data_IF_487687137905
#
_entry.id   IF_487687137905
#
_cell.length_a   1.000
_cell.length_b   1.000
_cell.length_c   1.000
_cell.angle_alpha   90.00
_cell.angle_beta   90.00
_cell.angle_gamma   90.00
#
_symmetry.space_group_name_H-M   'P 1'
#
loop_
_entity.id
_entity.type
_entity.pdbx_description
1 polymer ?
#
# COMPACT_ATOMS: atom_id res chain seq x y z
N UNK A 1 28.11 -13.68 1.55
CA UNK A 1 28.29 -14.56 2.65
C UNK A 1 27.31 -14.77 3.75
N UNK A 2 27.67 -16.02 4.03
CA UNK A 2 26.11 -16.80 4.45
C UNK A 2 26.34 -16.58 6.26
N UNK A 3 26.07 -16.05 6.94
CA UNK A 3 26.14 -16.35 8.35
C UNK A 3 25.40 -17.63 9.04
N UNK A 4 25.98 -18.48 9.61
CA UNK A 4 25.95 -19.57 9.77
C UNK A 4 25.80 -19.61 11.69
N UNK A 5 25.07 -20.05 11.92
CA UNK A 5 24.88 -20.12 13.79
C UNK A 5 24.58 -21.63 13.86
N UNK A 6 26.30 -22.46 14.16
CA UNK A 6 25.86 -23.92 14.84
C UNK A 6 26.46 -23.86 16.28
N UNK A 7 25.46 -24.57 16.83
CA UNK A 7 25.28 -25.58 18.13
C UNK A 7 25.80 -25.01 19.22
N UNK A 8 24.91 -24.80 20.42
CA UNK A 8 25.62 -25.63 21.60
C UNK A 8 23.60 -25.84 22.71
N UNK A 9 23.65 -26.93 22.73
CA UNK A 9 23.79 -28.40 23.57
C UNK A 9 23.13 -28.43 24.83
N UNK A 10 22.24 -29.60 24.90
CA UNK A 10 20.87 -29.61 25.39
C UNK A 10 21.21 -30.45 27.00
N UNK A 11 21.00 -29.82 27.91
CA UNK A 11 20.87 -30.44 29.38
C UNK A 11 19.77 -29.87 30.40
N UNK A 12 18.57 -31.03 30.57
CA UNK A 12 17.76 -31.34 31.66
C UNK A 12 18.59 -32.46 32.37
N UNK A 13 18.19 -32.21 34.00
CA UNK A 13 18.43 -33.06 35.33
C UNK A 13 18.82 -32.08 35.96
N UNK A 14 17.76 -31.92 37.03
CA UNK A 14 16.67 -32.83 37.81
C UNK A 14 16.08 -32.21 39.05
N UNK A 15 15.00 -33.16 39.39
CA UNK A 15 13.98 -33.28 40.32
C UNK A 15 14.86 -33.36 42.07
N UNK A 16 14.04 -32.42 42.59
CA UNK A 16 13.54 -32.95 44.05
C UNK A 16 12.31 -33.18 45.15
N UNK A 17 11.68 -33.97 45.15
CA UNK A 17 10.95 -34.16 45.92
C UNK A 17 10.89 -33.66 46.83
N UNK A 18 9.61 -32.80 47.89
CA UNK A 18 9.14 -33.09 49.22
C UNK A 18 7.31 -32.97 49.51
N UNK A 19 7.07 -34.29 49.30
CA UNK A 19 5.66 -34.32 49.38
C UNK A 19 5.63 -34.69 50.97
N UNK A 20 4.62 -34.09 52.20
CA UNK A 20 4.09 -34.88 53.00
C UNK A 20 2.84 -34.01 53.14
N UNK A 21 1.74 -34.92 53.29
CA UNK A 21 0.39 -34.91 53.64
C UNK A 21 0.09 -34.58 55.41
N UNK A 22 -1.18 -34.70 56.05
CA UNK A 22 -1.99 -33.06 55.81
C UNK A 22 -2.30 -32.54 57.68
N UNK A 23 -2.98 -31.75 57.79
CA UNK A 23 -4.60 -31.49 58.86
C UNK A 23 -4.94 -30.45 58.47
N UNK A 24 -6.19 -30.84 58.19
CA UNK A 24 -7.24 -29.43 58.59
C UNK A 24 -7.97 -28.97 59.51
N UNK A 25 -7.98 -27.60 59.91
CA UNK A 25 -8.74 -26.76 60.18
C UNK A 25 -9.00 -25.64 60.24
N UNK A 26 -9.61 -24.31 59.38
CA UNK A 26 -11.25 -24.10 59.29
C UNK A 26 -10.99 -23.26 60.72
N UNK A 27 -11.41 -21.87 60.27
CA UNK A 27 -11.20 -20.75 60.71
C UNK A 27 -11.18 -18.93 60.03
N UNK A 28 -12.38 -18.84 59.74
CA UNK A 28 -12.12 -17.26 59.61
C UNK A 28 -11.36 -16.48 58.95
N UNK A 29 -11.95 -15.79 57.59
CA UNK A 29 -11.74 -14.54 56.78
C UNK A 29 -11.95 -13.29 57.77
N UNK A 30 -11.78 -11.93 57.17
CA UNK A 30 -11.36 -11.53 55.78
C UNK A 30 -10.21 -10.41 55.13
N UNK A 31 -10.57 -10.23 54.17
CA UNK A 31 -9.59 -8.86 53.81
C UNK A 31 -7.97 -9.12 53.03
N UNK A 32 -7.65 -8.39 52.34
CA UNK A 32 -7.97 -7.82 51.27
C UNK A 32 -7.05 -7.37 50.17
N UNK A 33 -6.93 -7.64 48.73
CA UNK A 33 -5.72 -6.73 47.65
C UNK A 33 -4.66 -7.76 47.34
N UNK A 34 -4.50 -8.83 46.98
CA UNK A 34 -4.05 -8.48 45.49
C UNK A 34 -4.10 -9.52 44.43
N UNK A 35 -5.45 -9.83 44.37
CA UNK A 35 -6.16 -10.70 43.08
C UNK A 35 -7.01 -10.41 42.06
N UNK A 36 -7.57 -8.90 42.37
CA UNK A 36 -8.44 -8.04 41.84
C UNK A 36 -8.25 -6.95 40.91
N UNK A 37 -6.85 -7.01 39.75
CA UNK A 37 -6.80 -6.07 39.19
C UNK A 37 -5.99 -6.97 37.66
N UNK A 38 -6.47 -7.92 37.18
CA UNK A 38 -6.48 -8.47 35.97
C UNK A 38 -7.42 -9.44 35.51
N UNK A 39 -8.56 -7.82 35.57
CA UNK A 39 -10.01 -8.58 34.93
C UNK A 39 -10.88 -7.21 34.04
N UNK A 40 -9.77 -6.19 34.20
CA UNK A 40 -9.99 -5.05 33.32
C UNK A 40 -9.00 -4.63 32.40
N UNK A 41 -8.95 -5.52 31.47
CA UNK A 41 -8.54 -4.95 30.01
C UNK A 41 -10.00 -4.40 29.50
N UNK A 42 -10.28 -3.37 29.13
CA UNK A 42 -11.75 -2.90 28.26
C UNK A 42 -11.88 -3.89 27.39
N UNK A 43 -12.88 -4.27 27.44
CA UNK A 43 -13.36 -5.25 26.42
C UNK A 43 -14.06 -4.77 25.24
N UNK A 44 -14.16 -3.45 25.18
CA UNK A 44 -14.40 -2.63 24.24
C UNK A 44 -13.18 -2.29 23.30
N UNK A 45 -12.43 -2.98 21.49
CA UNK A 45 -11.84 -2.22 21.14
C UNK A 45 -11.83 -3.55 19.96
N UNK A 46 -13.17 -4.00 19.62
CA UNK A 46 -13.63 -4.26 18.66
C UNK A 46 -14.76 -3.05 17.77
N UNK A 47 -14.07 -2.39 16.10
CA UNK A 47 -14.39 -1.17 15.41
C UNK A 47 -15.90 -1.90 15.32
N UNK A 48 -17.01 -1.06 15.41
CA UNK A 48 -18.26 -1.49 14.45
C UNK A 48 -18.00 -2.20 13.51
N UNK A 49 -18.78 -2.44 12.24
CA UNK A 49 -18.78 -2.58 11.06
C UNK A 49 -18.79 -1.57 10.71
N UNK A 50 -19.72 -0.75 10.66
CA UNK A 50 -19.79 1.09 10.61
C UNK A 50 -18.83 1.94 10.46
N UNK A 51 -17.91 1.87 11.68
CA UNK A 51 -16.37 2.04 11.54
C UNK A 51 -14.96 1.35 10.52
N UNK A 52 -15.39 0.24 10.41
CA UNK A 52 -14.82 -0.28 9.38
C UNK A 52 -14.95 0.19 7.82
N UNK A 53 -16.35 0.25 7.34
CA UNK A 53 -16.95 0.41 6.39
C UNK A 53 -16.29 1.98 5.74
N UNK A 54 -16.43 3.04 6.87
CA UNK A 54 -16.63 4.08 6.83
C UNK A 54 -15.12 4.12 6.73
N UNK A 55 -13.99 3.57 7.44
CA UNK A 55 -12.51 3.98 7.27
C UNK A 55 -12.21 3.21 6.09
N UNK A 56 -12.41 2.38 4.95
CA UNK A 56 -12.51 1.63 3.72
C UNK A 56 -12.83 2.60 2.87
N UNK A 57 -14.05 3.28 2.84
CA UNK A 57 -14.26 4.06 2.50
C UNK A 57 -13.73 5.50 1.89
N UNK A 58 -12.73 6.10 3.30
CA UNK A 58 -11.87 6.99 3.37
C UNK A 58 -10.44 6.76 2.49
N UNK A 59 -10.36 5.74 2.83
CA UNK A 59 -9.02 4.84 1.76
C UNK A 59 -9.37 5.16 0.75
N UNK A 60 -10.29 4.65 0.19
CA UNK A 60 -10.42 4.11 -1.31
C UNK A 60 -11.13 5.79 -1.90
N UNK A 61 -11.57 6.57 -1.53
CA UNK A 61 -11.42 8.35 -1.48
C UNK A 61 -10.16 8.67 -1.56
N UNK A 62 -9.37 8.50 -0.66
CA UNK A 62 -7.51 8.98 -0.89
C UNK A 62 -7.24 8.74 -1.74
N UNK A 63 -7.06 6.52 -2.14
CA UNK A 63 -6.63 6.59 -2.78
C UNK A 63 -6.81 6.97 -4.53
N UNK A 64 -7.97 7.23 -4.51
CA UNK A 64 -8.66 8.10 -6.11
C UNK A 64 -8.08 9.75 -5.93
N UNK A 65 -8.17 10.25 -5.35
CA UNK A 65 -7.63 11.34 -5.30
C UNK A 65 -6.30 11.36 -5.18
N UNK A 66 -5.52 10.27 -4.66
CA UNK A 66 -3.76 10.54 -5.39
C UNK A 66 -3.42 10.55 -6.42
N UNK A 67 -4.25 9.59 -7.04
CA UNK A 67 -4.10 8.76 -9.05
C UNK A 67 -4.11 9.91 -9.39
N UNK A 68 -5.73 10.92 -9.47
CA UNK A 68 -5.93 11.65 -9.75
C UNK A 68 -5.04 13.11 -10.05
N UNK A 69 -4.39 13.46 -8.55
CA UNK A 69 -3.22 14.26 -8.71
C UNK A 69 -2.53 13.77 -9.10
N UNK A 70 -2.04 13.03 -9.14
CA UNK A 70 -0.50 12.11 -10.26
C UNK A 70 -0.48 12.10 -11.70
N UNK A 71 -1.98 11.91 -11.48
CA UNK A 71 -1.94 11.92 -13.01
C UNK A 71 -2.39 13.05 -13.38
N UNK A 72 -2.64 14.34 -13.01
CA UNK A 72 -2.57 15.46 -13.42
C UNK A 72 -1.65 16.47 -13.31
N UNK A 73 -0.58 15.71 -13.00
CA UNK A 73 0.78 16.15 -12.60
C UNK A 73 1.45 15.29 -13.65
N UNK A 74 0.96 14.22 -14.30
CA UNK A 74 2.25 13.71 -15.37
C UNK A 74 1.53 14.16 -17.09
N UNK A 75 -0.03 14.53 -16.69
CA UNK A 75 -0.36 15.12 -18.18
C UNK A 75 0.36 16.43 -18.36
N UNK A 76 0.65 17.23 -17.19
CA UNK A 76 1.29 18.55 -17.34
C UNK A 76 2.43 18.09 -18.06
N UNK A 77 3.34 17.30 -16.85
CA UNK A 77 4.46 16.80 -17.58
C UNK A 77 4.55 15.95 -19.19
N UNK A 78 3.73 15.79 -19.99
CA UNK A 78 3.34 15.06 -20.91
C UNK A 78 2.50 16.69 -22.25
N UNK A 79 2.79 17.63 -21.54
CA UNK A 79 2.34 19.06 -22.25
C UNK A 79 3.22 19.64 -22.26
N UNK A 80 4.36 19.28 -21.08
CA UNK A 80 5.82 19.82 -21.64
C UNK A 80 6.69 19.55 -22.58
N UNK A 81 6.80 17.99 -22.88
CA UNK A 81 7.30 17.08 -23.51
C UNK A 81 6.43 17.16 -24.68
N UNK A 82 5.85 17.49 -25.22
CA UNK A 82 4.90 17.57 -26.26
C UNK A 82 5.56 19.04 -26.85
N UNK A 83 5.34 20.37 -26.22
CA UNK A 83 6.03 21.41 -26.68
C UNK A 83 7.25 21.31 -27.13
N UNK A 84 8.33 20.32 -26.21
CA UNK A 84 9.82 20.28 -26.77
C UNK A 84 9.99 19.84 -27.76
N UNK A 85 8.96 18.68 -27.92
CA UNK A 85 8.74 18.03 -29.15
C UNK A 85 8.47 18.96 -30.30
N UNK A 86 7.78 20.09 -29.79
CA UNK A 86 7.20 21.35 -31.10
C UNK A 86 8.85 21.80 -31.43
N UNK A 87 8.83 22.16 -30.70
CA UNK A 87 10.46 22.69 -30.53
C UNK A 87 11.89 21.96 -31.18
N UNK A 88 11.59 20.92 -31.62
CA UNK A 88 13.09 20.24 -32.44
C UNK A 88 12.22 20.39 -33.71
N UNK A 89 13.57 19.81 -34.52
CA UNK A 89 13.47 19.53 -35.80
C UNK A 89 11.93 18.19 -36.69
N UNK A 90 11.87 18.99 -37.72
CA UNK A 90 10.93 18.04 -38.59
C UNK A 90 11.05 16.51 -38.33
N UNK A 91 12.42 16.17 -38.68
CA UNK A 91 12.41 14.64 -38.27
C UNK A 91 12.08 14.00 -36.90
N UNK A 92 12.56 14.77 -35.66
CA UNK A 92 12.41 14.78 -34.17
C UNK A 92 10.67 14.59 -34.35
N UNK A 93 10.38 15.35 -34.96
CA UNK A 93 8.76 15.74 -34.55
C UNK A 93 8.51 14.61 -35.17
N UNK A 94 8.49 14.00 -36.46
CA UNK A 94 7.76 12.93 -37.39
C UNK A 94 8.15 11.84 -35.94
N UNK A 95 9.04 11.50 -35.59
CA UNK A 95 9.32 10.07 -34.74
C UNK A 95 8.39 10.15 -33.17
N UNK A 96 8.58 11.52 -32.73
CA UNK A 96 7.91 11.54 -31.77
C UNK A 96 6.50 11.41 -31.89
N UNK A 97 5.48 11.77 -32.61
CA UNK A 97 4.19 12.23 -32.73
C UNK A 97 3.73 10.52 -32.53
N UNK A 98 3.89 9.38 -32.93
CA UNK A 98 2.86 8.76 -32.23
C UNK A 98 3.44 7.90 -30.70
N UNK A 99 4.29 8.26 -30.10
CA UNK A 99 4.96 8.18 -28.70
C UNK A 99 3.98 9.04 -28.08
N UNK A 100 3.86 10.18 -28.15
CA UNK A 100 3.23 11.42 -27.59
C UNK A 100 1.78 10.95 -27.94
N UNK A 101 1.32 10.77 -28.95
CA UNK A 101 -0.02 9.85 -29.09
C UNK A 101 -0.36 8.96 -28.22
N UNK A 102 0.53 8.06 -27.93
CA UNK A 102 0.04 6.50 -27.60
C UNK A 102 0.09 6.98 -25.67
N UNK A 103 1.05 8.25 -25.05
CA UNK A 103 0.81 8.46 -24.20
C UNK A 103 -0.60 9.24 -23.28
N UNK A 104 -0.96 9.99 -24.46
CA UNK A 104 -2.22 11.04 -24.40
C UNK A 104 -3.38 9.92 -24.37
N UNK A 105 -3.46 9.02 -25.24
CA UNK A 105 -4.38 7.82 -24.74
C UNK A 105 -4.29 6.82 -23.87
N UNK A 106 -3.47 6.76 -23.54
CA UNK A 106 -3.20 5.78 -22.07
C UNK A 106 -3.72 6.67 -20.93
N UNK A 107 -3.28 7.93 -20.96
CA UNK A 107 -3.65 8.83 -20.03
C UNK A 107 -5.33 9.20 -19.90
N UNK A 108 -6.00 9.35 -21.25
CA UNK A 108 -7.28 9.15 -21.28
C UNK A 108 -8.04 8.00 -20.94
N UNK A 109 -7.42 6.94 -21.30
CA UNK A 109 -8.09 5.51 -20.54
C UNK A 109 -7.96 6.02 -18.65
N UNK A 110 -7.12 6.36 -18.56
CA UNK A 110 -6.79 6.02 -16.72
C UNK A 110 -7.66 6.98 -16.24
N UNK A 111 -7.96 7.87 -17.00
CA UNK A 111 -9.00 9.07 -16.49
C UNK A 111 -10.32 8.67 -16.28
N UNK A 112 -10.85 7.63 -17.44
CA UNK A 112 -11.98 7.08 -17.66
C UNK A 112 -12.07 6.01 -16.51
N UNK A 113 -10.80 4.98 -16.50
CA UNK A 113 -10.90 4.03 -15.50
C UNK A 113 -10.90 4.95 -14.23
N UNK A 114 -10.08 6.06 -13.51
CA UNK A 114 -10.67 6.13 -12.29
C UNK A 114 -12.13 6.96 -11.79
N UNK A 115 -12.43 7.56 -13.04
CA UNK A 115 -14.15 8.12 -13.02
C UNK A 115 -15.04 6.22 -12.92
N UNK A 116 -14.70 5.21 -13.28
CA UNK A 116 -15.39 4.23 -13.58
C UNK A 116 -14.67 3.31 -11.66
N UNK A 117 -13.85 3.56 -11.28
CA UNK A 117 -13.33 3.02 -9.73
C UNK A 117 -14.15 3.77 -8.41
N UNK A 118 -14.96 5.45 -9.07
CA UNK A 118 -15.40 5.83 -7.87
C UNK A 118 -16.68 5.39 -7.51
N UNK A 119 -17.69 4.79 -8.56
CA UNK A 119 -18.44 3.97 -8.62
C UNK A 119 -18.33 2.26 -7.98
N UNK A 120 -17.24 1.90 -7.72
CA UNK A 120 -16.93 0.30 -8.15
C UNK A 120 -17.15 -0.08 -6.28
N UNK A 121 -18.36 -1.11 -6.30
CA UNK A 121 -18.36 -1.27 -5.11
C UNK A 121 -17.20 -2.37 -4.54
N UNK A 122 -17.72 -3.20 -3.15
CA UNK A 122 -15.88 -3.15 -2.10
C UNK A 122 -15.20 -4.89 -2.94
N UNK A 123 -16.27 -5.30 -3.35
CA UNK A 123 -15.73 -6.64 -4.28
C UNK A 123 -15.44 -6.94 -5.19
N UNK A 124 -15.57 -5.53 -6.13
CA UNK A 124 -14.44 -5.22 -7.30
C UNK A 124 -13.24 -4.43 -6.96
N UNK A 125 -13.38 -3.73 -5.55
CA UNK A 125 -12.26 -2.67 -5.43
C UNK A 125 -10.76 -3.29 -5.16
N UNK A 126 -10.22 -4.14 -4.68
CA UNK A 126 -9.06 -4.59 -5.26
C UNK A 126 -8.46 -4.95 -6.50
N UNK A 127 -9.50 -5.26 -7.17
CA UNK A 127 -8.71 -5.84 -8.71
C UNK A 127 -8.66 -4.98 -9.77
N UNK A 128 -9.58 -3.12 -9.20
CA UNK A 128 -9.88 -2.16 -10.16
C UNK A 128 -8.44 -1.21 -9.27
N UNK A 129 -8.12 -1.26 -8.22
CA UNK A 129 -7.12 -0.80 -7.50
C UNK A 129 -5.59 -1.53 -8.47
N UNK A 130 -5.24 -2.30 -8.58
CA UNK A 130 -4.25 -2.83 -9.10
C UNK A 130 -4.41 -2.70 -10.51
N UNK A 131 -5.33 -2.68 -10.84
CA UNK A 131 -5.62 -2.25 -12.56
C UNK A 131 -5.26 -1.35 -12.97
N UNK A 132 -5.63 -0.14 -12.08
CA UNK A 132 -5.44 1.30 -12.52
C UNK A 132 -4.13 1.68 -11.68
N UNK A 133 -3.23 0.79 -10.80
CA UNK A 133 -2.01 1.37 -10.39
C UNK A 133 -1.17 0.73 -11.44
N UNK A 134 -1.47 -0.07 -12.23
CA UNK A 134 -0.85 -1.06 -13.29
C UNK A 134 -0.34 -0.04 -14.70
N UNK A 135 -1.79 0.40 -14.93
CA UNK A 135 -1.97 1.41 -16.46
C UNK A 135 -0.86 2.55 -15.93
N UNK A 136 -1.35 3.03 -14.61
CA UNK A 136 -0.42 4.51 -13.80
C UNK A 136 1.20 4.21 -14.35
N UNK A 137 1.19 2.90 -13.95
CA UNK A 137 3.18 2.63 -13.99
C UNK A 137 3.31 2.49 -15.43
N UNK A 138 2.82 1.76 -16.22
CA UNK A 138 2.81 1.97 -17.55
C UNK A 138 2.98 3.11 -17.94
N UNK A 139 1.98 4.26 -18.29
CA UNK A 139 1.95 5.72 -18.65
C UNK A 139 2.98 6.11 -18.31
N UNK A 140 3.51 5.99 -16.60
CA UNK A 140 4.73 6.66 -16.31
C UNK A 140 5.95 6.37 -17.11
N UNK A 141 6.10 4.92 -17.16
CA UNK A 141 7.65 4.03 -17.64
C UNK A 141 7.28 4.36 -19.31
N UNK A 142 6.39 4.87 -20.06
CA UNK A 142 6.70 4.96 -21.37
C UNK A 142 6.82 6.73 -21.09
N UNK A 143 6.50 7.91 -20.71
CA UNK A 143 6.91 9.20 -20.41
C UNK A 143 7.91 9.03 -20.42
N UNK A 144 8.89 8.75 -19.54
CA UNK A 144 10.24 8.16 -18.38
C UNK A 144 10.76 8.17 -19.96
N UNK A 145 10.66 7.01 -20.81
CA UNK A 145 11.32 6.29 -22.14
C UNK A 145 10.97 7.23 -23.13
N UNK A 146 10.05 8.10 -23.70
CA UNK A 146 10.10 8.97 -24.31
C UNK A 146 10.67 10.45 -23.98
N UNK A 147 11.06 10.95 -22.82
CA UNK A 147 11.67 11.97 -22.48
C UNK A 147 13.04 11.73 -22.38
N UNK A 148 13.70 10.05 -21.98
CA UNK A 148 15.05 10.23 -22.57
C UNK A 148 15.40 9.97 -23.92
N UNK A 149 14.23 9.31 -24.90
CA UNK A 149 14.66 9.27 -26.04
C UNK A 149 14.84 10.73 -26.41
N UNK A 150 13.85 11.32 -26.39
CA UNK A 150 14.15 12.78 -26.93
C UNK A 150 15.26 12.86 -26.35
N UNK A 151 15.75 13.62 -24.84
CA UNK A 151 17.25 13.76 -24.67
C UNK A 151 18.06 13.51 -25.71
N UNK A 152 18.05 12.28 -26.07
CA UNK A 152 19.44 11.53 -27.19
C UNK A 152 19.03 12.23 -28.36
N UNK A 153 18.17 12.49 -28.66
CA UNK A 153 17.77 13.11 -30.57
C UNK A 153 17.91 14.49 -30.54
N UNK A 154 18.00 15.44 -29.35
CA UNK A 154 17.88 16.58 -28.92
C UNK A 154 19.42 17.57 -28.77
N UNK A 155 20.02 16.48 -27.76
CA UNK A 155 22.04 16.24 -27.31
C UNK A 155 22.42 14.84 -28.02
N UNK A 156 22.31 14.43 -29.70
CA UNK A 156 23.27 13.37 -29.87
C UNK A 156 24.37 13.54 -29.17
#
# INVERSE_FOLDING_TARGET
MKTAYLIIGPLALATLVIGCKPSARSGSEPETSATRQISQAPAETRPSTADLDSFRHAQKAAYIKTLETRLAELNQNIDELSADIERSSLAVKAEAQPRVMALRAQSDLLQEQLDTVKDAGESTWESVKTSTSNAYSELKEGFHNTREWLGEKISP
#
